data_IF_974894435949
#
_entry.id   IF_974894435949
#
_cell.length_a   1.000
_cell.length_b   1.000
_cell.length_c   1.000
_cell.angle_alpha   90.00
_cell.angle_beta   90.00
_cell.angle_gamma   90.00
#
_symmetry.space_group_name_H-M   'P 1'
#
loop_
_entity.id
_entity.type
_entity.pdbx_description
1 polymer ?
#
# COMPACT_ATOMS: atom_id res chain seq x y z
N UNK A 1 5.60 0.36 14.23
CA UNK A 1 6.73 -0.15 14.69
C UNK A 1 8.07 -0.67 13.84
N UNK A 2 8.92 -0.30 14.55
CA UNK A 2 10.42 -0.42 13.59
C UNK A 2 10.59 -1.82 12.91
N UNK A 3 10.00 -2.84 13.89
CA UNK A 3 9.93 -4.43 13.72
C UNK A 3 9.40 -4.52 12.10
N UNK A 4 8.16 -3.57 12.03
CA UNK A 4 7.28 -3.87 10.77
C UNK A 4 7.90 -2.86 9.35
N UNK A 5 8.38 -1.67 9.91
CA UNK A 5 9.14 -0.81 9.08
C UNK A 5 10.39 -1.25 8.48
N UNK A 6 11.26 -1.94 8.98
CA UNK A 6 12.26 -2.64 8.52
C UNK A 6 12.27 -4.24 8.21
N UNK A 7 10.44 -4.65 8.07
CA UNK A 7 10.65 -5.80 8.11
C UNK A 7 10.88 -6.55 6.64
N UNK A 8 10.71 -5.39 5.07
CA UNK A 8 10.92 -6.22 3.79
C UNK A 8 12.30 -5.29 3.23
N UNK A 9 12.79 -5.82 2.69
CA UNK A 9 14.19 -5.32 2.08
C UNK A 9 13.60 -4.79 0.69
N UNK A 10 14.09 -3.01 0.25
CA UNK A 10 13.64 -2.66 -0.31
C UNK A 10 13.66 -3.11 -1.56
N UNK A 11 14.92 -3.88 -1.73
CA UNK A 11 15.29 -4.27 -3.70
C UNK A 11 14.85 -5.24 -3.63
N UNK A 12 13.52 -6.03 -3.23
CA UNK A 12 13.11 -6.74 -3.51
C UNK A 12 11.64 -6.02 -3.90
N UNK A 13 11.30 -4.96 -4.05
CA UNK A 13 9.85 -4.26 -4.51
C UNK A 13 10.78 -3.74 -6.18
N UNK A 14 9.53 -4.66 -6.81
CA UNK A 14 9.56 -3.76 -8.40
C UNK A 14 8.86 -2.64 -8.53
N UNK A 15 9.02 -1.96 -8.63
CA UNK A 15 8.47 -0.90 -9.38
C UNK A 15 7.71 -0.60 -10.68
N UNK A 16 6.19 -1.00 -10.61
CA UNK A 16 5.58 -0.90 -11.73
C UNK A 16 6.02 0.02 -13.29
N UNK A 17 5.85 -0.46 -14.50
CA UNK A 17 6.49 -0.27 -15.51
C UNK A 17 5.56 1.45 -15.93
N UNK A 18 4.05 1.35 -15.24
CA UNK A 18 3.68 2.49 -15.14
C UNK A 18 4.16 3.74 -14.72
N UNK A 19 5.32 3.77 -14.17
CA UNK A 19 6.35 4.64 -13.17
C UNK A 19 6.88 5.46 -14.26
N UNK A 20 7.11 4.75 -15.92
CA UNK A 20 7.84 5.96 -16.89
C UNK A 20 6.56 6.98 -17.24
N UNK A 21 5.51 7.25 -16.61
CA UNK A 21 4.53 7.93 -17.33
C UNK A 21 4.68 9.15 -17.71
N UNK A 22 4.75 9.79 -19.06
CA UNK A 22 4.74 10.97 -19.49
C UNK A 22 3.76 12.21 -19.37
N UNK A 23 2.54 11.58 -19.07
CA UNK A 23 1.49 12.43 -19.08
C UNK A 23 0.56 13.21 -20.52
N UNK A 24 1.30 12.78 -21.15
CA UNK A 24 1.01 12.67 -22.57
C UNK A 24 -0.02 12.59 -23.02
N UNK A 25 -1.23 13.73 -23.44
CA UNK A 25 -2.43 13.65 -24.37
C UNK A 25 -3.27 12.95 -22.78
N UNK A 26 -2.91 12.90 -21.76
CA UNK A 26 -3.58 13.03 -20.79
C UNK A 26 -4.46 14.07 -20.11
N UNK A 27 -5.68 14.03 -19.18
CA UNK A 27 -6.09 14.82 -18.03
C UNK A 27 -4.96 15.83 -16.99
N UNK A 28 -5.00 17.36 -17.24
CA UNK A 28 -4.10 17.65 -16.58
C UNK A 28 -4.10 17.45 -15.05
N UNK A 29 -5.35 17.17 -14.32
CA UNK A 29 -5.49 16.21 -13.07
C UNK A 29 -4.55 15.33 -12.17
N UNK A 30 -4.19 14.15 -13.21
CA UNK A 30 -3.52 13.43 -13.42
C UNK A 30 -1.65 14.09 -12.84
N UNK A 31 -1.07 14.92 -13.70
CA UNK A 31 0.00 15.34 -13.62
C UNK A 31 0.32 16.44 -11.93
N UNK A 32 -0.89 16.95 -12.19
CA UNK A 32 -0.85 17.65 -10.34
C UNK A 32 -0.89 16.61 -9.50
N UNK A 33 -1.89 15.89 -9.46
CA UNK A 33 -1.79 15.00 -8.22
C UNK A 33 -0.29 14.08 -8.37
N UNK A 34 0.02 14.11 -9.70
CA UNK A 34 1.51 13.29 -8.96
C UNK A 34 2.70 14.33 -8.54
N UNK A 35 2.57 15.47 -9.17
CA UNK A 35 3.15 16.56 -8.32
C UNK A 35 2.75 16.27 -7.04
N UNK A 36 1.98 16.36 -6.42
CA UNK A 36 0.91 16.74 -5.28
C UNK A 36 1.66 15.75 -4.09
N UNK A 37 1.61 14.27 -4.50
CA UNK A 37 2.45 13.48 -3.78
C UNK A 37 3.56 13.19 -4.18
N UNK A 38 4.25 14.33 -4.36
CA UNK A 38 5.89 14.60 -4.79
C UNK A 38 6.64 13.30 -5.48
N UNK A 39 5.56 12.31 -5.61
CA UNK A 39 6.41 11.32 -6.35
C UNK A 39 7.51 12.05 -7.70
N UNK A 40 7.12 12.93 -8.32
CA UNK A 40 8.48 13.07 -9.19
C UNK A 40 9.38 13.97 -8.46
N UNK A 41 9.43 14.21 -7.53
CA UNK A 41 10.54 14.81 -6.86
C UNK A 41 11.49 13.38 -5.89
N UNK A 42 10.63 12.57 -5.96
CA UNK A 42 11.26 11.42 -4.74
C UNK A 42 12.19 10.43 -5.39
N UNK A 43 13.28 10.27 -4.63
CA UNK A 43 14.67 9.29 -5.68
C UNK A 43 13.66 7.56 -5.52
N UNK A 44 14.13 6.91 -6.45
CA UNK A 44 13.13 5.58 -6.75
C UNK A 44 13.26 4.43 -5.78
N UNK A 45 14.79 4.85 -4.59
CA UNK A 45 14.86 3.88 -3.55
C UNK A 45 14.04 4.40 -2.57
N UNK A 46 13.53 5.96 -2.54
CA UNK A 46 12.49 5.79 -1.47
C UNK A 46 11.23 5.41 -1.76
N UNK A 47 10.46 5.68 -2.97
CA UNK A 47 9.69 5.17 -3.34
C UNK A 47 9.75 3.44 -3.48
N UNK A 48 10.32 3.04 -3.13
CA UNK A 48 11.29 1.12 -3.14
C UNK A 48 10.67 1.36 -1.36
N UNK A 49 11.58 2.13 -0.91
CA UNK A 49 11.15 1.71 0.80
C UNK A 49 10.00 2.39 1.12
N UNK A 50 8.80 3.05 0.91
CA UNK A 50 7.76 3.14 0.81
C UNK A 50 6.94 2.16 0.77
N UNK A 51 7.06 1.50 -0.72
CA UNK A 51 6.31 0.20 -0.43
C UNK A 51 6.45 -1.26 0.00
N UNK A 52 7.74 -0.70 0.04
CA UNK A 52 8.47 -1.96 1.27
C UNK A 52 7.92 -2.18 2.92
N UNK A 53 7.59 -0.37 3.44
CA UNK A 53 6.78 -0.07 4.45
C UNK A 53 5.66 -0.77 4.23
N UNK A 54 4.91 -0.36 3.18
CA UNK A 54 3.25 -0.78 2.86
C UNK A 54 3.41 -2.02 2.93
N UNK A 55 3.67 -2.93 2.60
CA UNK A 55 3.82 -4.43 2.93
C UNK A 55 4.71 -4.39 4.36
N UNK A 56 5.23 -4.01 4.79
CA UNK A 56 5.21 -4.06 6.51
C UNK A 56 3.91 -3.77 7.18
N UNK A 57 3.73 -2.63 7.10
CA UNK A 57 1.70 -2.50 7.40
C UNK A 57 1.17 -3.53 6.92
N UNK A 58 0.86 -4.45 5.70
CA UNK A 58 0.44 -5.18 5.75
C UNK A 58 0.09 -6.31 6.61
N UNK A 59 1.43 -6.59 6.64
CA UNK A 59 2.01 -7.71 7.80
C UNK A 59 1.37 -7.04 9.02
N UNK A 60 1.67 -6.06 9.43
CA UNK A 60 1.00 -5.79 10.97
C UNK A 60 -0.89 -6.04 11.27
N UNK A 61 -1.13 -5.53 9.98
CA UNK A 61 -2.96 -5.50 9.89
C UNK A 61 -3.46 -7.00 9.90
N UNK A 62 -2.37 -7.94 9.48
CA UNK A 62 -2.99 -9.36 9.06
C UNK A 62 -2.46 -10.06 10.76
N UNK A 63 -1.35 -9.53 11.30
CA UNK A 63 -1.24 -9.99 12.86
C UNK A 63 -2.10 -9.74 13.73
N UNK A 64 -2.89 -8.32 13.34
CA UNK A 64 -3.79 -7.68 14.12
C UNK A 64 -5.25 -8.77 13.79
N UNK A 65 -5.62 -9.00 12.57
CA UNK A 65 -6.67 -9.83 12.07
C UNK A 65 -6.63 -10.77 12.98
N UNK A 66 -5.58 -11.60 13.18
CA UNK A 66 -5.26 -12.86 13.40
C UNK A 66 -5.54 -13.14 15.20
N UNK A 67 -4.83 -12.45 15.69
CA UNK A 67 -5.26 -11.96 17.02
C UNK A 67 -6.73 -12.10 17.44
N UNK A 68 -7.66 -11.21 16.88
CA UNK A 68 -9.09 -11.37 17.10
C UNK A 68 -9.66 -12.69 16.44
N UNK A 69 -9.28 -13.33 15.46
CA UNK A 69 -9.70 -14.62 15.03
C UNK A 69 -9.30 -15.52 15.78
N UNK A 70 -8.10 -15.39 16.09
CA UNK A 70 -7.89 -16.58 17.28
C UNK A 70 -8.71 -16.43 18.72
N UNK A 71 -8.74 -15.37 18.94
CA UNK A 71 -9.57 -14.91 19.81
C UNK A 71 -11.56 -15.38 19.95
N UNK A 72 -11.54 -15.41 18.70
CA UNK A 72 -13.30 -15.64 18.39
C UNK A 72 -12.96 -17.38 18.32
N UNK A 73 -12.17 -17.88 17.79
CA UNK A 73 -12.08 -19.89 17.96
C UNK A 73 -11.80 -20.39 19.61
N UNK A 74 -11.23 -19.39 20.27
CA UNK A 74 -10.71 -19.99 21.45
C UNK A 74 -12.16 -19.82 22.32
N UNK A 75 -13.09 -18.72 21.84
CA UNK A 75 -13.80 -19.03 22.56
C UNK A 75 -15.25 -19.26 22.00
N UNK A 76 -15.13 -20.54 21.05
CA UNK A 76 -16.16 -21.34 20.52
C UNK A 76 -17.11 -20.34 19.79
N UNK A 77 -16.55 -19.34 19.30
CA UNK A 77 -17.70 -18.38 18.49
C UNK A 77 -17.35 -18.35 16.94
N UNK A 78 -16.64 -19.60 16.34
CA UNK A 78 -16.38 -19.18 14.99
C UNK A 78 -17.46 -19.67 14.08
N UNK A 79 -17.92 -20.94 14.52
CA UNK A 79 -19.58 -21.77 13.44
C UNK A 79 -20.61 -20.79 13.87
N UNK A 80 -20.68 -19.65 14.41
CA UNK A 80 -21.74 -18.52 14.74
C UNK A 80 -21.67 -17.17 14.55
N UNK A 81 -20.47 -17.09 13.83
CA UNK A 81 -19.91 -15.83 13.83
C UNK A 81 -19.42 -15.29 11.69
N UNK A 82 -20.23 -14.46 11.46
CA UNK A 82 -19.92 -14.52 9.81
C UNK A 82 -18.70 -13.29 10.02
N UNK A 83 -17.72 -13.27 9.10
CA UNK A 83 -16.58 -12.84 9.15
C UNK A 83 -16.75 -12.16 7.67
N UNK A 84 -16.67 -10.27 7.94
CA UNK A 84 -16.38 -9.54 6.05
C UNK A 84 -14.81 -9.05 6.54
N UNK A 85 -14.38 -8.67 5.60
CA UNK A 85 -12.96 -8.06 5.40
C UNK A 85 -12.85 -7.33 4.02
N UNK A 86 -12.73 -6.51 4.22
CA UNK A 86 -12.97 -5.24 3.30
C UNK A 86 -11.97 -4.18 3.05
N UNK A 87 -11.79 -3.63 2.03
CA UNK A 87 -11.18 -2.01 2.18
C UNK A 87 -12.05 -1.39 1.66
N UNK A 88 -11.81 0.04 2.10
CA UNK A 88 -12.54 1.08 1.26
C UNK A 88 -11.82 1.68 0.01
N UNK A 89 -10.61 1.69 -0.05
CA UNK A 89 -9.46 2.18 -1.20
C UNK A 89 -8.42 0.72 -1.38
N UNK A 90 -7.62 0.71 -2.71
CA UNK A 90 -6.39 0.69 -2.67
C UNK A 90 -5.21 2.13 -2.61
N UNK A 91 -4.15 1.71 -2.57
CA UNK A 91 -2.95 2.20 -3.24
C UNK A 91 -2.16 2.06 -4.37
N UNK A 92 -2.04 3.32 -4.74
CA UNK A 92 -1.06 2.97 -6.33
C UNK A 92 0.19 2.48 -6.41
N UNK A 93 0.58 2.65 -4.75
CA UNK A 93 2.28 2.17 -4.65
C UNK A 93 3.19 2.53 -5.88
N UNK A 94 2.94 3.84 -6.41
CA UNK A 94 3.84 4.46 -7.75
C UNK A 94 3.24 4.00 -8.86
N UNK A 95 2.22 3.36 -8.96
CA UNK A 95 1.44 3.54 -10.00
C UNK A 95 1.19 4.72 -10.77
N UNK A 96 1.54 4.46 -12.22
CA UNK A 96 1.44 5.74 -13.06
C UNK A 96 2.07 7.07 -12.38
N UNK A 97 2.94 7.21 -11.49
CA UNK A 97 4.04 7.95 -10.85
C UNK A 97 2.68 8.85 -9.80
N UNK A 98 1.93 8.08 -8.92
CA UNK A 98 1.28 8.33 -7.70
C UNK A 98 1.15 7.47 -7.03
N UNK A 99 1.13 8.19 -5.52
CA UNK A 99 1.24 7.25 -4.55
C UNK A 99 -0.07 8.35 -3.54
N UNK A 100 -0.66 7.07 -2.72
CA UNK A 100 -1.92 7.10 -2.00
C UNK A 100 -2.79 7.24 -3.30
N UNK A 101 -4.37 7.58 -3.37
CA UNK A 101 -5.16 7.51 -4.12
C UNK A 101 -5.67 9.05 -4.57
N UNK A 102 -6.35 8.92 -5.52
CA UNK A 102 -6.68 10.04 -6.49
C UNK A 102 -6.80 9.70 -8.07
N UNK A 103 -7.51 10.82 -8.64
CA UNK A 103 -7.52 10.50 -9.90
C UNK A 103 -6.45 10.16 -10.89
N UNK A 104 -6.82 8.65 -11.44
CA UNK A 104 -5.77 8.07 -12.22
C UNK A 104 -6.45 8.98 -13.66
#
# INVERSE_FOLDING_TARGET
PDAYYDRYDPALVELPPSVAETFEGKPPVQRNYSAHWAFDTMPEEVSRKLVAVYWGYVSLVDEQIGRILTRMEELGLADSTSVFFTADHGEFTGAHRLHDKGPA
#
